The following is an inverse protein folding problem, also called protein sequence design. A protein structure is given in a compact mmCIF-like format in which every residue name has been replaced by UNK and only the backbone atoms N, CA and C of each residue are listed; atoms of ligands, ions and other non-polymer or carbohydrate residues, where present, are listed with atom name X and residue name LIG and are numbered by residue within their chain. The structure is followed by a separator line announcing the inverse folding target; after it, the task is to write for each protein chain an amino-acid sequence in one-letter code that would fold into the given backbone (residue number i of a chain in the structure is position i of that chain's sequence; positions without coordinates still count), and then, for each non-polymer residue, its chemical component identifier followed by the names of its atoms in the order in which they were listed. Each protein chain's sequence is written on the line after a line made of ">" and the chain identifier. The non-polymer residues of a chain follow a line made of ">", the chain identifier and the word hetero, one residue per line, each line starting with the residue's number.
data_IF_831831747274
#
_entry.id   IF_831831747274
#
_cell.length_a   1.000
_cell.length_b   1.000
_cell.length_c   1.000
_cell.angle_alpha   90.00
_cell.angle_beta   90.00
_cell.angle_gamma   90.00
#
_symmetry.space_group_name_H-M   'P 1'
#
loop_
_entity.id
_entity.type
_entity.pdbx_description
1 polymer ?
#
# COMPACT_ATOMS: atom_id res chain seq x y z
N UNK A 1 30.81 -14.17 -25.09
CA UNK A 1 30.38 -13.17 -24.75
C UNK A 1 28.72 -13.13 -24.88
N UNK A 2 28.54 -13.82 -25.96
CA UNK A 2 27.01 -13.93 -26.52
C UNK A 2 26.29 -14.97 -25.73
N UNK A 3 26.80 -16.16 -25.80
CA UNK A 3 26.15 -17.00 -24.70
C UNK A 3 25.83 -16.90 -23.33
N UNK A 4 26.75 -15.51 -22.64
CA UNK A 4 26.86 -15.01 -20.89
C UNK A 4 25.44 -14.04 -21.63
N UNK A 5 25.46 -13.11 -22.36
CA UNK A 5 24.14 -12.36 -22.82
C UNK A 5 22.63 -13.06 -23.16
N UNK A 6 23.05 -13.92 -23.63
CA UNK A 6 21.46 -14.54 -23.69
C UNK A 6 21.24 -15.56 -22.52
N UNK A 7 22.09 -16.04 -21.60
CA UNK A 7 21.92 -16.38 -20.13
C UNK A 7 21.12 -15.12 -19.64
N UNK A 8 21.80 -14.24 -19.49
CA UNK A 8 20.90 -13.05 -18.57
C UNK A 8 20.10 -12.69 -19.14
N UNK A 9 19.31 -12.49 -20.55
CA UNK A 9 18.27 -12.31 -20.40
C UNK A 9 17.35 -13.59 -20.81
N UNK A 10 17.65 -14.32 -20.56
CA UNK A 10 16.41 -15.95 -19.97
C UNK A 10 16.65 -15.47 -18.70
N UNK A 11 17.62 -14.92 -17.41
CA UNK A 11 17.16 -15.44 -16.52
C UNK A 11 16.44 -13.81 -16.08
N UNK A 12 16.24 -12.89 -16.83
CA UNK A 12 15.75 -11.76 -16.24
C UNK A 12 14.34 -12.03 -16.91
N UNK A 13 14.20 -12.69 -17.86
CA UNK A 13 12.79 -12.92 -18.84
C UNK A 13 12.16 -14.13 -17.42
N UNK A 14 12.94 -14.70 -16.62
CA UNK A 14 12.08 -15.70 -15.58
C UNK A 14 11.90 -15.05 -14.39
N UNK A 15 12.74 -13.64 -13.92
CA UNK A 15 12.39 -13.02 -12.98
C UNK A 15 10.82 -11.90 -13.19
N UNK A 16 10.57 -11.54 -14.37
CA UNK A 16 9.60 -10.73 -14.82
C UNK A 16 8.23 -11.44 -14.99
N UNK A 17 8.32 -13.03 -15.56
CA UNK A 17 6.87 -13.57 -15.25
C UNK A 17 7.36 -14.08 -14.11
N UNK A 18 7.54 -14.03 -12.96
CA UNK A 18 7.48 -14.60 -11.65
C UNK A 18 7.17 -13.54 -11.03
N UNK A 19 7.51 -12.43 -11.12
CA UNK A 19 6.70 -10.75 -10.58
C UNK A 19 5.57 -10.19 -10.97
N UNK A 20 5.59 -10.80 -12.41
CA UNK A 20 4.43 -10.58 -12.87
C UNK A 20 2.81 -11.84 -12.52
N UNK A 21 3.40 -12.86 -12.19
CA UNK A 21 2.50 -13.92 -11.29
C UNK A 21 1.88 -13.39 -10.01
N UNK A 22 3.03 -12.88 -9.24
CA UNK A 22 3.12 -12.54 -8.08
C UNK A 22 1.95 -10.70 -8.14
N UNK A 23 2.24 -10.03 -8.93
CA UNK A 23 1.68 -9.23 -8.83
C UNK A 23 0.21 -9.41 -9.39
N UNK A 24 -0.30 -10.24 -10.23
CA UNK A 24 -1.49 -11.03 -10.40
C UNK A 24 -2.07 -11.33 -8.38
N UNK A 25 -1.41 -11.93 -8.16
CA UNK A 25 -1.54 -12.76 -6.77
C UNK A 25 -2.37 -11.81 -6.15
N UNK A 26 -1.13 -10.33 -6.04
CA UNK A 26 -1.30 -9.71 -4.62
C UNK A 26 -2.64 -8.71 -5.21
N UNK A 27 -2.84 -8.44 -6.44
CA UNK A 27 -4.55 -8.04 -6.67
C UNK A 27 -6.00 -8.73 -6.56
N UNK A 28 -5.48 -10.36 -6.73
CA UNK A 28 -6.51 -11.20 -6.23
C UNK A 28 -6.66 -11.19 -4.52
N UNK A 29 -5.53 -11.10 -3.82
CA UNK A 29 -5.35 -11.26 -2.85
C UNK A 29 -6.32 -9.70 -2.26
N UNK A 30 -6.07 -8.86 -2.64
CA UNK A 30 -6.50 -7.76 -2.04
C UNK A 30 -7.91 -7.51 -2.62
N UNK A 31 -8.25 -7.73 -3.92
CA UNK A 31 -9.87 -8.37 -4.32
C UNK A 31 -10.48 -8.80 -3.05
N UNK A 32 -10.08 -9.98 -3.02
CA UNK A 32 -10.91 -11.15 -1.66
C UNK A 32 -11.29 -10.35 -0.43
N UNK A 33 -9.94 -9.46 -0.26
CA UNK A 33 -9.96 -8.76 1.53
C UNK A 33 -10.90 -7.72 0.79
N UNK A 34 -11.08 -7.04 0.25
CA UNK A 34 -11.81 -5.52 0.27
C UNK A 34 -13.03 -5.95 -0.01
N UNK A 35 -13.77 -6.98 -0.76
CA UNK A 35 -15.08 -7.78 -0.49
C UNK A 35 -15.65 -8.58 0.84
N UNK A 36 -14.44 -9.04 1.56
CA UNK A 36 -14.73 -9.34 2.61
C UNK A 36 -14.76 -7.92 3.38
N UNK A 37 -14.64 -7.30 3.29
CA UNK A 37 -14.91 -5.97 4.30
C UNK A 37 -15.85 -5.00 3.74
N UNK A 38 -17.07 -5.53 2.74
CA UNK A 38 -18.05 -4.97 1.94
C UNK A 38 -17.71 -3.73 0.79
N UNK A 39 -16.44 -3.42 0.72
CA UNK A 39 -15.55 -2.57 -0.72
C UNK A 39 -15.80 -3.12 -1.50
N UNK A 40 -15.58 -2.42 -2.94
CA UNK A 40 -15.44 -2.35 -4.17
C UNK A 40 -14.23 -3.23 -4.65
N UNK A 41 -14.21 -4.62 -5.08
CA UNK A 41 -12.67 -5.48 -5.49
C UNK A 41 -12.17 -4.88 -6.68
N UNK A 42 -12.97 -4.23 -7.35
CA UNK A 42 -12.30 -3.71 -8.56
C UNK A 42 -11.56 -2.52 -8.05
N UNK A 43 -11.06 -1.94 -6.90
CA UNK A 43 -10.18 -1.15 -6.02
C UNK A 43 -9.37 -1.57 -5.96
N UNK A 44 -8.46 -2.73 -5.88
CA UNK A 44 -7.58 -3.36 -5.94
C UNK A 44 -6.78 -3.25 -7.16
N UNK A 45 -7.40 -2.78 -8.19
CA UNK A 45 -6.41 -3.05 -9.63
C UNK A 45 -5.90 -1.37 -9.77
N UNK A 46 -6.46 -0.06 -9.04
CA UNK A 46 -5.79 0.82 -9.74
C UNK A 46 -5.17 1.32 -8.42
N UNK A 47 -3.71 1.34 -8.73
CA UNK A 47 -2.71 1.61 -7.67
C UNK A 47 -2.91 2.86 -6.78
N UNK A 48 -3.44 3.75 -7.08
CA UNK A 48 -3.61 5.17 -6.11
C UNK A 48 -4.86 4.75 -5.35
N UNK A 49 -5.85 4.38 -6.00
CA UNK A 49 -7.16 3.89 -5.41
C UNK A 49 -7.30 2.61 -4.28
N UNK A 50 -6.06 2.23 -4.72
CA UNK A 50 -5.83 0.49 -3.90
C UNK A 50 -5.70 1.26 -2.73
N UNK A 51 -4.46 1.55 -2.67
CA UNK A 51 -3.87 2.49 -1.22
C UNK A 51 -4.61 3.25 -0.43
N UNK A 52 -5.68 4.03 -1.07
CA UNK A 52 -6.52 4.93 -0.47
C UNK A 52 -7.89 4.16 0.28
N UNK A 53 -8.26 3.16 -0.65
CA UNK A 53 -9.05 1.90 -0.05
C UNK A 53 -8.82 0.95 1.16
N UNK A 54 -7.42 0.57 1.07
CA UNK A 54 -7.20 0.21 2.11
C UNK A 54 -6.72 0.74 3.61
N UNK A 55 -6.21 2.32 3.58
CA UNK A 55 -6.51 3.14 4.56
C UNK A 55 -7.96 3.35 5.32
N UNK A 56 -9.28 3.19 4.00
CA UNK A 56 -10.29 3.42 4.71
C UNK A 56 -10.63 2.14 5.27
N UNK A 57 -10.60 0.88 4.77
CA UNK A 57 -10.60 -0.36 5.45
C UNK A 57 -10.05 -0.32 6.90
N UNK A 58 -8.62 0.38 7.04
CA UNK A 58 -7.97 0.09 8.19
C UNK A 58 -8.65 0.95 9.48
N UNK A 59 -9.02 2.15 8.53
CA UNK A 59 -9.22 3.45 9.37
C UNK A 59 -10.51 3.79 9.72
N UNK A 60 -11.45 3.31 9.39
CA UNK A 60 -12.76 3.96 8.41
C UNK A 60 -13.00 5.06 8.02
N UNK A 61 -11.75 5.65 7.49
CA UNK A 61 -12.19 6.91 6.74
C UNK A 61 -11.22 7.10 6.35
N UNK A 62 -11.25 8.43 4.40
CA UNK A 62 -10.56 8.81 4.04
C UNK A 62 -9.50 10.00 4.23
N UNK A 63 -9.87 10.77 5.28
CA UNK A 63 -8.76 11.41 6.19
C UNK A 63 -7.20 11.21 5.84
N UNK A 64 -6.94 10.27 6.57
CA UNK A 64 -5.14 9.79 6.51
C UNK A 64 -5.12 9.59 4.85
N UNK A 65 -6.07 9.06 3.44
CA UNK A 65 -6.03 8.70 2.28
C UNK A 65 -4.94 9.81 1.65
N UNK A 66 -6.13 11.15 1.76
CA UNK A 66 -5.64 12.56 1.19
C UNK A 66 -4.84 12.94 1.83
N UNK A 67 -3.84 13.14 3.08
CA UNK A 67 -2.88 13.30 3.78
C UNK A 67 -1.75 12.78 3.28
N UNK A 68 -1.80 11.55 2.50
CA UNK A 68 -0.92 10.65 1.95
C UNK A 68 -0.64 11.16 0.63
N UNK A 69 -1.85 10.71 0.10
CA UNK A 69 -2.13 11.62 -1.22
C UNK A 69 -1.34 13.36 -1.77
N UNK A 70 -1.39 13.94 -0.71
CA UNK A 70 -1.06 15.20 -0.61
C UNK A 70 0.49 14.92 -0.74
N UNK A 71 1.29 14.47 0.47
CA UNK A 71 2.52 14.23 0.68
C UNK A 71 3.25 13.45 -0.86
N UNK A 72 2.03 12.18 -1.20
CA UNK A 72 3.18 11.51 -2.61
C UNK A 72 3.29 13.10 -3.46
N UNK A 73 2.06 13.74 -3.72
CA UNK A 73 1.99 14.95 -4.59
C UNK A 73 3.21 15.68 -4.45
N UNK A 74 3.62 16.23 -3.37
CA UNK A 74 4.77 17.17 -3.16
C UNK A 74 6.11 16.35 -3.22
N UNK A 75 6.49 15.40 -2.49
CA UNK A 75 7.24 14.36 -3.11
C UNK A 75 7.36 14.28 -4.87
N UNK A 76 6.41 13.57 -5.46
CA UNK A 76 6.44 13.62 -6.70
C UNK A 76 6.89 14.95 -7.72
N UNK A 77 6.38 16.01 -7.39
CA UNK A 77 6.70 17.42 -8.18
C UNK A 77 8.01 17.36 -7.24
N UNK A 78 8.18 17.47 -6.59
CA UNK A 78 9.62 17.84 -5.95
C UNK A 78 11.00 16.87 -6.53
N UNK A 79 10.52 15.53 -6.60
CA UNK A 79 11.41 15.00 -7.91
C UNK A 79 11.53 15.30 -8.58
N UNK A 80 10.58 15.51 -9.45
CA UNK A 80 10.87 16.06 -11.11
C UNK A 80 12.08 17.20 -10.83
N UNK A 81 11.26 18.84 -9.84
CA UNK A 81 12.09 19.89 -9.74
C UNK A 81 13.59 18.90 -9.81
N UNK A 82 13.91 18.48 -9.18
CA UNK A 82 15.27 17.85 -8.53
C UNK A 82 15.91 17.34 -9.82
N UNK A 83 15.08 16.84 -10.62
CA UNK A 83 15.46 15.85 -12.05
C UNK A 83 15.93 16.90 -12.70
N UNK A 84 15.29 18.03 -12.96
CA UNK A 84 15.29 19.04 -14.17
C UNK A 84 16.43 20.14 -13.51
N UNK A 85 16.66 20.82 -12.61
CA UNK A 85 17.23 21.29 -11.55
C UNK A 85 19.00 21.15 -11.98
N UNK A 86 19.79 19.67 -12.16
CA UNK A 86 21.25 20.31 -12.55
C UNK A 86 21.44 20.86 -13.72
N UNK A 87 20.35 20.42 -15.06
CA UNK A 87 20.08 21.34 -16.12
C UNK A 87 20.94 22.51 -16.50
N UNK A 88 20.46 23.28 -15.21
CA UNK A 88 20.58 24.94 -15.35
C UNK A 88 21.16 25.35 -13.66
N UNK A 89 22.30 24.13 -13.21
CA UNK A 89 22.97 24.32 -12.16
C UNK A 89 24.48 24.65 -12.81
N UNK A 90 24.87 25.69 -12.51
CA UNK A 90 26.33 25.99 -13.38
C UNK A 90 27.31 26.78 -11.71
N UNK A 91 26.38 27.02 -10.77
CA UNK A 91 27.47 27.50 -9.46
C UNK A 91 27.43 26.29 -8.50
N UNK A 92 28.30 26.58 -7.45
CA UNK A 92 28.83 25.74 -7.06
C UNK A 92 27.50 26.44 -5.58
N UNK A 93 26.98 26.97 -5.32
CA UNK A 93 25.85 27.69 -4.55
C UNK A 93 24.56 27.18 -5.25
N UNK A 94 24.42 26.91 -6.17
CA UNK A 94 23.44 25.95 -7.20
C UNK A 94 23.49 24.18 -6.79
N UNK A 95 24.74 24.01 -6.75
CA UNK A 95 25.23 22.42 -5.97
C UNK A 95 24.27 22.47 -4.44
N UNK A 96 24.61 23.02 -3.50
CA UNK A 96 24.56 23.39 -2.52
C UNK A 96 22.55 23.21 -2.34
N UNK A 97 22.53 24.25 -2.61
CA UNK A 97 20.97 24.41 -2.97
C UNK A 97 20.16 22.71 -3.24
N UNK A 98 20.61 22.56 -4.14
CA UNK A 98 20.36 20.78 -4.93
C UNK A 98 20.13 19.90 -3.52
N UNK A 99 21.61 20.09 -2.76
CA UNK A 99 21.81 19.23 -1.92
C UNK A 99 20.90 19.13 -0.36
N UNK A 100 20.48 20.79 -0.49
CA UNK A 100 19.94 21.12 0.94
C UNK A 100 17.65 20.34 0.31
N UNK A 101 17.96 20.61 -0.82
CA UNK A 101 16.27 20.52 -1.38
C UNK A 101 16.40 18.36 -1.33
N UNK A 102 17.44 17.82 -1.56
CA UNK A 102 17.48 16.26 -1.86
C UNK A 102 16.71 15.85 -0.21
N UNK A 103 18.13 16.96 0.68
CA UNK A 103 17.77 16.30 2.66
C UNK A 103 15.69 16.52 2.64
N UNK A 104 15.42 17.83 2.17
CA UNK A 104 13.95 18.17 2.10
C UNK A 104 13.26 17.29 1.48
N UNK A 105 13.55 16.24 0.40
CA UNK A 105 12.67 15.31 -0.06
C UNK A 105 12.78 13.98 0.79
N UNK A 106 14.02 14.08 1.21
CA UNK A 106 14.33 12.59 1.89
C UNK A 106 13.38 12.93 3.17
N UNK A 107 13.23 13.83 3.68
CA UNK A 107 12.56 13.89 5.03
C UNK A 107 10.74 13.80 4.97
N UNK A 108 10.14 14.35 3.73
CA UNK A 108 9.16 14.06 3.47
C UNK A 108 8.81 12.43 3.24
N UNK A 109 10.13 11.78 2.60
CA UNK A 109 9.74 10.15 2.82
C UNK A 109 9.14 9.57 4.52
N UNK A 110 9.98 10.06 5.65
CA UNK A 110 9.58 9.70 6.90
C UNK A 110 8.00 9.37 7.21
N UNK A 111 7.11 10.43 6.98
CA UNK A 111 5.56 10.45 7.37
C UNK A 111 5.30 9.25 6.30
N UNK A 112 5.41 9.81 5.18
CA UNK A 112 5.06 8.72 4.13
C UNK A 112 5.42 7.03 4.51
N UNK A 113 6.56 6.63 5.24
CA UNK A 113 6.84 5.60 4.85
C UNK A 113 5.93 4.97 7.05
N UNK A 114 5.51 6.09 7.49
CA UNK A 114 5.05 5.70 8.43
C UNK A 114 3.51 5.95 8.44
N UNK A 115 3.35 6.64 7.75
CA UNK A 115 1.59 6.40 7.15
C UNK A 115 1.37 4.87 6.61
N UNK A 116 2.15 4.17 6.00
CA UNK A 116 2.27 3.16 5.33
C UNK A 116 2.33 2.21 6.08
N UNK A 117 3.51 2.06 7.26
CA UNK A 117 3.32 1.10 8.13
C UNK A 117 2.26 1.11 9.27
N UNK A 118 1.89 2.28 9.75
CA UNK A 118 0.69 2.59 10.12
C UNK A 118 -0.89 1.59 9.54
N UNK A 119 -1.05 1.94 8.27
CA UNK A 119 -2.15 1.88 7.37
C UNK A 119 -2.22 -0.15 7.16
N UNK A 120 -0.33 -0.52 7.26
CA UNK A 120 -0.32 -1.79 7.32
C UNK A 120 -0.87 -2.81 8.42
N UNK A 121 -0.57 -2.50 9.06
CA UNK A 121 -0.79 -3.22 10.88
C UNK A 121 -2.16 -2.83 11.09
N UNK A 122 -2.71 -1.63 10.87
CA UNK A 122 -4.35 -1.76 11.00
C UNK A 122 -4.81 -2.32 10.19
N UNK A 123 -4.84 -2.41 8.83
CA UNK A 123 -5.30 -3.30 7.85
C UNK A 123 -5.57 -4.58 8.27
N UNK A 124 -4.24 -5.18 8.53
CA UNK A 124 -4.35 -6.46 9.26
C UNK A 124 -5.00 -6.98 10.67
N UNK A 125 -5.06 -6.19 11.36
CA UNK A 125 -6.03 -6.08 12.65
C UNK A 125 -7.36 -5.69 12.09
N UNK A 126 -7.49 -4.70 11.55
CA UNK A 126 -9.12 -5.07 10.58
C UNK A 126 -9.70 -6.44 10.68
N UNK A 127 -8.87 -7.30 10.01
CA UNK A 127 -9.30 -8.51 10.00
C UNK A 127 -8.76 -9.73 11.17
N UNK A 128 -8.60 -9.03 12.74
CA UNK A 128 -8.76 -9.76 13.65
C UNK A 128 -7.39 -10.58 13.84
N UNK A 129 -6.72 -10.15 13.29
CA UNK A 129 -5.06 -10.46 13.03
C UNK A 129 -4.84 -10.32 14.16
N UNK A 130 -3.58 -11.30 14.71
CA UNK A 130 -2.67 -11.11 16.32
C UNK A 130 -1.59 -9.96 15.88
N UNK A 131 -1.63 -9.31 16.68
CA UNK A 131 -0.34 -8.14 16.70
C UNK A 131 0.84 -8.51 16.19
N UNK A 132 1.42 -10.10 16.59
CA UNK A 132 2.68 -10.19 16.04
C UNK A 132 2.77 -10.23 14.30
N UNK A 133 1.75 -10.98 13.86
CA UNK A 133 0.73 -10.65 12.53
C UNK A 133 0.81 -9.09 12.00
N UNK A 134 0.16 -8.61 12.76
CA UNK A 134 0.11 -7.14 12.04
C UNK A 134 1.28 -6.99 12.29
N UNK A 135 2.67 -6.29 13.44
CA UNK A 135 3.51 -6.39 12.49
C UNK A 135 5.01 -6.87 11.45
N UNK A 136 4.64 -8.01 11.31
CA UNK A 136 4.92 -8.37 10.37
C UNK A 136 4.53 -7.53 8.78
N UNK A 137 3.33 -7.26 9.18
CA UNK A 137 2.46 -6.98 8.07
C UNK A 137 3.16 -5.35 7.76
N UNK A 138 3.86 -4.74 8.43
CA UNK A 138 4.55 -3.68 8.29
C UNK A 138 5.80 -4.21 7.17
N UNK A 139 6.61 -5.38 7.68
CA UNK A 139 7.84 -5.65 6.55
C UNK A 139 7.52 -6.97 5.94
N UNK A 140 6.43 -7.64 5.63
CA UNK A 140 6.26 -8.58 4.90
C UNK A 140 4.44 -8.66 4.01
N UNK A 141 4.33 -7.04 4.04
CA UNK A 141 3.13 -6.91 3.08
C UNK A 141 2.15 -7.88 2.11
N UNK A 142 3.15 -7.79 1.37
CA UNK A 142 2.77 -9.02 0.18
C UNK A 142 2.62 -10.52 0.43
N UNK A 143 3.56 -10.50 1.41
CA UNK A 143 3.06 -12.18 1.56
C UNK A 143 1.85 -12.38 2.92
N UNK A 144 1.69 -11.25 4.19
CA UNK A 144 0.86 -11.56 4.84
C UNK A 144 -0.64 -10.90 4.65
N UNK A 145 -0.50 -10.16 3.06
CA UNK A 145 -2.03 -9.62 2.73
C UNK A 145 -2.85 -11.38 1.67
N UNK A 146 -0.98 -12.34 1.01
CA UNK A 146 -1.59 -13.38 0.11
C UNK A 146 -2.46 -13.94 1.18
N UNK A 147 -1.62 -14.33 2.39
CA UNK A 147 -1.94 -15.28 2.95
C UNK A 147 -3.44 -14.72 3.62
N UNK A 148 -3.64 -14.16 4.51
CA UNK A 148 -5.12 -13.59 4.47
C UNK A 148 -6.26 -13.30 3.41
N UNK A 149 -5.74 -12.97 2.02
CA UNK A 149 -6.66 -12.86 0.97
C UNK A 149 -7.39 -14.47 0.91
N UNK A 150 -6.19 -14.91 0.62
CA UNK A 150 -6.39 -16.41 0.23
C UNK A 150 -6.93 -17.00 1.49
N UNK A 151 -7.23 -17.37 2.68
CA UNK A 151 -7.23 -17.65 3.58
C UNK A 151 -9.12 -17.31 3.61
N UNK A 152 -9.47 -18.28 3.81
CA UNK A 152 -11.44 -18.51 3.65
C UNK A 152 -11.26 -18.36 5.62
N UNK A 153 -10.59 -18.26 6.17
CA UNK A 153 -11.13 -18.28 7.63
C UNK A 153 -11.02 -17.22 7.78
N UNK A 154 -10.25 -15.79 7.43
CA UNK A 154 -10.00 -14.45 7.79
C UNK A 154 -11.05 -13.58 7.18
N UNK A 155 -11.83 -13.22 7.92
CA UNK A 155 -13.23 -12.06 7.87
C UNK A 155 -12.88 -11.20 8.96
N UNK A 156 -13.28 -9.59 8.02
CA UNK A 156 -13.55 -8.27 8.21
C UNK A 156 -14.30 -8.00 9.73
N UNK A 157 -13.13 -7.57 10.45
CA UNK A 157 -13.84 -7.62 12.11
C UNK A 157 -13.97 -5.75 12.36
N UNK A 158 -13.90 -5.37 11.64
CA UNK A 158 -13.74 -3.78 11.28
C UNK A 158 -12.77 -2.96 11.37
N UNK A 159 -13.00 -1.63 11.25
CA UNK A 159 -11.95 -0.31 11.37
C UNK A 159 -11.54 -0.42 12.57
N UNK A 160 -9.73 -0.20 12.83
CA UNK A 160 -8.81 -0.66 13.89
C UNK A 160 -8.99 -1.95 14.51
N UNK A 161 -9.72 -2.99 13.96
CA UNK A 161 -9.77 -4.66 14.64
C UNK A 161 -11.27 -3.97 16.09
N UNK A 162 -11.89 -3.03 15.79
CA UNK A 162 -12.85 -2.70 16.69
C UNK A 162 -13.85 -3.11 15.73
N UNK A 163 -14.84 -4.50 16.87
CA UNK A 163 -15.73 -4.77 16.41
C UNK A 163 -16.94 -3.65 16.56
N UNK A 164 -17.31 -3.43 15.62
CA UNK A 164 -18.51 -2.51 15.96
C UNK A 164 -20.28 -2.60 16.28
N UNK A 165 -19.80 -4.07 16.84
CA UNK A 165 -20.53 -4.93 17.65
C UNK A 165 -21.18 -4.24 19.04
N UNK A 166 -20.24 -4.02 20.09
CA UNK A 166 -20.01 -3.23 20.96
C UNK A 166 -20.30 -2.13 21.37
N UNK A 167 -20.55 -0.88 20.42
CA UNK A 167 -20.54 0.54 20.78
C UNK A 167 -22.00 0.85 19.59
N UNK A 168 -22.73 0.28 19.24
CA UNK A 168 -24.16 0.75 19.21
C UNK A 168 -25.10 -0.35 19.20
N UNK A 169 -26.41 -0.02 20.05
CA UNK A 169 -26.99 -1.63 19.82
C UNK A 169 -28.29 -0.57 19.18
N UNK A 170 -27.92 -1.44 17.45
CA UNK A 170 -28.71 -0.68 16.63
C UNK A 170 -28.85 -0.43 15.57
N UNK A 171 -27.84 -1.01 14.99
CA UNK A 171 -27.49 -0.24 13.27
C UNK A 171 -27.45 -1.98 12.80
N UNK A 172 -29.16 -2.81 12.33
CA UNK A 172 -28.91 -3.90 11.58
C UNK A 172 -29.02 -3.59 10.25
N UNK A 173 -27.52 -3.42 9.83
CA UNK A 173 -27.10 -2.74 8.42
C UNK A 173 -26.23 -3.97 7.31
N UNK A 174 -25.67 -4.66 8.15
CA UNK A 174 -24.76 -5.69 7.32
C UNK A 174 -24.58 -6.92 7.29
N UNK A 175 -25.81 -7.45 7.30
CA UNK A 175 -25.80 -8.98 7.59
C UNK A 175 -26.69 -9.36 6.46
N UNK A 176 -26.74 -8.74 5.23
CA UNK A 176 -27.41 -9.24 4.31
C UNK A 176 -26.60 -9.51 2.70
N UNK A 177 -25.74 -10.03 3.11
CA UNK A 177 -25.36 -10.82 1.66
C UNK A 177 -25.09 -12.16 1.79
N UNK A 178 -25.91 -13.24 2.50
CA UNK A 178 -25.73 -14.24 2.38
C UNK A 178 -26.78 -14.68 1.27
N UNK A 179 -26.70 -15.11 -0.24
CA UNK A 179 -27.61 -15.81 -0.86
C UNK A 179 -27.40 -14.95 -2.64
N UNK A 180 -26.70 -15.54 -3.29
CA UNK A 180 -27.04 -16.54 -4.26
C UNK A 180 -25.72 -16.56 -5.14
#
# INVERSE_FOLDING_TARGET
>A
MEALLGAFAIFYIFILLISLALAILGIIAHWKLYEKAGEPGWSSIIPVYNFMQMIKIATGTFKLAWIYLALCGVYILGSFGMAILPLFAESEAAVAVMALAYLGLFVIMIPLYIIAGYTYYMFAKSYGKSDLFCVLSIFFSGITFLIMGFDASTSYVGPKGISQYNNYGGYNGYNNYNGY
#
